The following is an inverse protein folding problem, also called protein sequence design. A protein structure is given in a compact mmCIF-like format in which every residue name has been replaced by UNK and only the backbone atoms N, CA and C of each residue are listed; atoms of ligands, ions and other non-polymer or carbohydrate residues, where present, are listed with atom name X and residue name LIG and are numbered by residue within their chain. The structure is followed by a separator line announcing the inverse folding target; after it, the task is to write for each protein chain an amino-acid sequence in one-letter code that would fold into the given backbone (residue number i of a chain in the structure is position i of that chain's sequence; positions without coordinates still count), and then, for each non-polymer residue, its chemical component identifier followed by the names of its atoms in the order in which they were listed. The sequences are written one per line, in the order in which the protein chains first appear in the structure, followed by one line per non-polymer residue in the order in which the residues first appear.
data_IF_249968382559
#
_entry.id   IF_249968382559
#
_cell.length_a   1.000
_cell.length_b   1.000
_cell.length_c   1.000
_cell.angle_alpha   90.00
_cell.angle_beta   90.00
_cell.angle_gamma   90.00
#
_symmetry.space_group_name_H-M   'P 1'
#
loop_
_entity.id
_entity.type
_entity.pdbx_description
1 polymer ?
#
# COMPACT_ATOMS: atom_id res chain seq x y z
N UNK A 1 15.30 12.80 18.64
CA UNK A 1 15.33 12.63 20.02
C UNK A 1 14.72 11.00 20.24
N UNK A 2 14.75 10.03 21.03
CA UNK A 2 14.51 8.80 21.12
C UNK A 2 13.25 9.06 21.92
N UNK A 3 12.15 8.36 21.21
CA UNK A 3 10.92 7.88 21.64
C UNK A 3 9.46 9.26 21.07
N UNK A 4 10.63 10.39 20.14
CA UNK A 4 9.79 11.30 19.56
C UNK A 4 8.99 10.56 17.97
N UNK A 5 8.19 11.18 17.81
CA UNK A 5 7.39 10.96 16.65
C UNK A 5 7.56 12.34 15.89
N UNK A 6 7.95 11.68 14.64
CA UNK A 6 8.50 12.82 13.94
C UNK A 6 6.93 13.32 13.03
N UNK A 7 6.75 15.10 13.12
CA UNK A 7 6.05 15.41 12.40
C UNK A 7 6.34 16.87 11.93
N UNK A 8 7.68 17.06 11.16
CA UNK A 8 8.08 17.59 10.56
C UNK A 8 9.72 17.08 10.01
N UNK A 9 9.86 17.29 8.79
CA UNK A 9 11.08 16.63 8.23
C UNK A 9 11.95 17.82 7.79
N UNK A 10 13.49 17.72 8.33
CA UNK A 10 14.26 18.82 7.66
C UNK A 10 14.73 18.49 6.37
N UNK A 11 15.02 19.66 5.66
CA UNK A 11 14.97 19.70 4.28
C UNK A 11 16.17 20.78 3.85
N UNK A 12 17.24 20.71 3.73
CA UNK A 12 18.08 21.74 3.63
C UNK A 12 18.34 22.90 4.75
N UNK A 13 18.45 22.54 6.04
CA UNK A 13 18.53 22.82 7.02
C UNK A 13 17.45 23.62 7.49
N UNK A 14 16.25 23.58 6.96
CA UNK A 14 14.68 24.19 7.49
C UNK A 14 13.55 22.58 7.42
N UNK A 15 12.93 22.77 8.50
CA UNK A 15 11.93 21.74 9.18
C UNK A 15 10.78 22.08 8.23
N UNK A 16 10.00 21.66 7.97
CA UNK A 16 9.07 21.29 7.10
C UNK A 16 7.31 20.72 7.64
N UNK A 17 6.70 20.73 8.28
CA UNK A 17 5.85 20.07 8.85
C UNK A 17 5.22 18.87 7.88
N UNK A 18 4.65 17.73 8.49
CA UNK A 18 3.99 16.95 7.70
C UNK A 18 2.60 16.44 8.24
N UNK A 19 2.06 16.19 7.27
CA UNK A 19 0.98 15.42 7.43
C UNK A 19 1.19 13.46 8.36
N UNK A 20 1.47 13.70 9.17
CA UNK A 20 1.96 12.62 9.89
C UNK A 20 0.89 11.48 10.27
N UNK A 21 -0.53 11.58 9.94
CA UNK A 21 -2.30 10.84 10.16
C UNK A 21 -1.53 9.68 9.16
N UNK A 22 -1.86 8.59 9.84
CA UNK A 22 -1.68 7.09 8.98
C UNK A 22 -2.86 7.18 7.81
N UNK A 23 -3.79 7.80 7.49
CA UNK A 23 -4.72 8.23 6.39
C UNK A 23 -4.16 9.02 5.41
N UNK A 24 -2.86 9.89 6.14
CA UNK A 24 -2.48 10.95 4.84
C UNK A 24 -1.73 9.63 3.80
N UNK A 25 -0.71 8.86 4.69
CA UNK A 25 0.17 7.91 4.40
C UNK A 25 -0.28 6.35 3.45
N UNK A 26 -1.69 6.33 3.80
CA UNK A 26 -2.33 5.75 2.96
C UNK A 26 -3.10 6.03 1.52
N UNK A 27 -3.47 7.26 1.67
CA UNK A 27 -3.64 8.21 0.40
C UNK A 27 -2.27 7.76 -0.46
N UNK A 28 -0.67 8.29 -0.10
CA UNK A 28 -0.02 7.63 -0.75
C UNK A 28 0.36 6.72 -1.49
N UNK A 29 -0.44 5.43 -0.23
CA UNK A 29 -0.28 3.47 -1.34
C UNK A 29 -1.56 4.02 -2.29
N UNK A 30 -2.35 4.53 -1.82
CA UNK A 30 -3.37 4.29 -3.11
C UNK A 30 -3.01 4.99 -4.21
N UNK A 31 -2.07 6.33 -4.65
CA UNK A 31 -1.85 7.05 -5.76
C UNK A 31 -0.78 6.19 -6.28
N UNK A 32 0.47 5.25 -5.58
CA UNK A 32 1.28 4.79 -5.97
C UNK A 32 0.89 3.44 -6.37
N UNK A 33 -0.10 2.73 -6.24
CA UNK A 33 -0.67 1.72 -7.00
C UNK A 33 -1.88 2.07 -7.97
N UNK A 34 -1.69 3.38 -8.22
CA UNK A 34 -2.37 3.97 -9.54
C UNK A 34 -1.78 3.58 -10.87
N UNK A 35 -2.59 2.70 -11.61
CA UNK A 35 -1.62 3.01 -12.83
C UNK A 35 -2.24 3.92 -13.91
N UNK A 36 -3.08 4.84 -13.63
CA UNK A 36 -3.24 6.43 -14.26
C UNK A 36 -2.19 7.59 -14.23
N UNK A 37 -1.09 6.96 -13.08
CA UNK A 37 -0.30 8.29 -12.73
C UNK A 37 1.11 7.34 -13.40
N UNK A 38 1.89 8.45 -13.78
CA UNK A 38 3.02 8.47 -14.06
C UNK A 38 3.68 8.36 -12.86
N UNK A 39 4.99 7.93 -12.52
CA UNK A 39 6.10 8.55 -11.70
C UNK A 39 6.61 10.00 -10.76
N UNK A 40 6.24 10.61 -11.34
CA UNK A 40 6.67 12.31 -11.64
C UNK A 40 5.45 12.54 -10.77
N UNK A 41 4.15 12.16 -11.80
CA UNK A 41 2.44 12.66 -10.87
C UNK A 41 2.47 11.96 -9.00
N UNK A 42 2.63 11.02 -9.22
CA UNK A 42 3.12 10.20 -7.54
C UNK A 42 3.56 10.63 -6.88
N UNK A 43 4.84 10.79 -7.61
CA UNK A 43 6.20 12.01 -6.39
C UNK A 43 5.37 12.94 -6.37
N UNK A 44 4.85 13.85 -7.29
CA UNK A 44 3.81 14.83 -6.64
C UNK A 44 2.71 15.06 -5.61
N UNK A 45 1.53 13.99 -6.21
CA UNK A 45 1.05 13.21 -5.10
C UNK A 45 1.23 13.13 -3.65
N UNK A 46 2.85 12.25 -3.84
CA UNK A 46 3.21 11.71 -2.32
C UNK A 46 3.84 13.40 -1.27
N UNK A 47 4.50 14.25 -2.03
CA UNK A 47 4.54 15.35 -1.79
C UNK A 47 3.46 16.23 -1.30
N UNK A 48 2.68 16.84 -1.50
CA UNK A 48 1.42 17.11 -1.71
C UNK A 48 0.46 16.40 -0.56
N UNK A 49 0.40 15.22 -0.36
CA UNK A 49 -0.08 14.48 0.35
C UNK A 49 0.50 14.75 1.80
N UNK A 50 1.42 14.64 1.55
CA UNK A 50 2.62 14.34 3.52
C UNK A 50 2.82 15.89 3.86
N UNK A 51 3.35 17.07 3.13
CA UNK A 51 4.19 18.17 2.89
C UNK A 51 2.81 18.76 3.53
N UNK A 52 2.79 19.64 4.90
CA UNK A 52 1.83 20.76 4.56
C UNK A 52 1.52 21.83 4.02
N UNK A 53 3.00 22.44 3.48
CA UNK A 53 3.49 23.48 2.74
C UNK A 53 4.30 23.29 1.43
N UNK A 54 4.23 24.15 0.70
CA UNK A 54 5.18 23.37 -0.84
C UNK A 54 6.41 23.77 -0.39
N UNK A 55 7.26 23.04 -1.01
CA UNK A 55 8.89 22.10 -1.27
C UNK A 55 9.31 23.25 -2.53
N UNK A 56 10.30 23.96 -1.72
CA UNK A 56 10.79 24.66 -3.20
C UNK A 56 11.63 23.80 -4.64
N UNK A 57 11.28 23.95 -5.68
CA UNK A 57 11.80 23.28 -6.87
C UNK A 57 13.42 22.87 -6.27
N UNK A 58 13.83 23.55 -6.03
CA UNK A 58 15.84 23.13 -5.46
C UNK A 58 16.04 22.20 -4.88
N UNK A 59 14.78 22.20 -4.01
CA UNK A 59 14.64 20.68 -2.82
C UNK A 59 13.98 19.95 -2.69
N UNK A 60 13.16 19.79 -4.51
CA UNK A 60 12.31 18.88 -4.06
C UNK A 60 13.30 17.16 -4.51
N UNK A 61 14.01 16.88 -4.80
CA UNK A 61 15.03 15.34 -4.36
C UNK A 61 15.03 15.03 -3.22
N UNK A 62 15.33 16.32 -2.63
CA UNK A 62 15.48 15.55 -1.24
C UNK A 62 14.37 15.61 -0.55
N UNK A 63 13.32 16.14 -0.84
CA UNK A 63 12.20 16.28 0.08
C UNK A 63 11.24 14.79 -0.60
N UNK A 64 11.69 14.11 -2.21
CA UNK A 64 11.18 12.82 -2.03
C UNK A 64 11.63 12.24 -1.67
N UNK A 65 13.27 11.91 -0.91
CA UNK A 65 14.20 10.95 -0.28
C UNK A 65 13.63 10.95 0.77
N UNK A 66 13.52 12.45 1.83
CA UNK A 66 12.71 12.52 2.78
C UNK A 66 11.15 11.69 3.22
N UNK A 67 10.36 12.00 2.55
CA UNK A 67 9.52 11.63 2.67
C UNK A 67 8.91 9.85 2.25
N UNK A 68 10.12 9.34 1.26
CA UNK A 68 10.24 7.63 1.36
C UNK A 68 11.13 6.93 2.78
N UNK A 69 11.94 8.01 3.55
CA UNK A 69 12.31 7.16 4.06
C UNK A 69 11.30 7.35 5.20
N UNK A 70 10.63 8.60 5.28
CA UNK A 70 9.02 9.16 6.33
C UNK A 70 8.15 7.25 6.41
N UNK A 71 7.82 7.67 4.81
CA UNK A 71 6.46 5.97 4.87
C UNK A 71 7.07 5.15 4.88
N UNK A 72 8.34 4.89 5.16
CA UNK A 72 9.27 3.55 5.05
C UNK A 72 9.17 3.18 6.51
N UNK A 73 8.48 4.44 7.57
CA UNK A 73 8.46 3.80 9.05
C UNK A 73 10.26 4.16 9.63
N UNK A 74 11.07 4.92 8.78
CA UNK A 74 12.28 5.80 8.87
C UNK A 74 13.61 4.88 8.74
N UNK A 75 12.97 3.66 7.63
CA UNK A 75 14.26 3.00 6.92
C UNK A 75 14.52 3.45 5.88
N UNK A 76 16.15 3.36 5.01
CA UNK A 76 15.76 4.25 3.52
C UNK A 76 15.60 3.02 2.86
N UNK A 77 15.22 3.54 1.45
CA UNK A 77 15.03 1.98 0.45
C UNK A 77 16.06 1.90 0.23
N UNK A 78 16.56 0.54 0.51
CA UNK A 78 17.96 -0.11 -0.42
C UNK A 78 17.37 -0.49 -1.90
N UNK A 79 18.29 -0.36 -2.71
CA UNK A 79 18.26 -0.11 -3.99
C UNK A 79 18.51 -1.90 -4.05
N UNK A 80 17.19 -3.03 -3.85
CA UNK A 80 17.81 -4.07 -4.10
C UNK A 80 15.80 -4.22 -5.09
N UNK A 81 16.21 -5.44 -5.32
CA UNK A 81 15.01 -6.00 -6.10
C UNK A 81 13.78 -6.14 -5.69
N UNK A 82 12.36 -5.41 -5.74
CA UNK A 82 11.19 -5.26 -5.00
C UNK A 82 10.59 -6.67 -5.18
N UNK A 83 10.48 -6.63 -4.04
CA UNK A 83 9.72 -8.52 -3.64
C UNK A 83 8.54 -8.76 -4.46
N UNK A 84 8.15 -9.13 -4.61
CA UNK A 84 6.91 -9.25 -5.38
C UNK A 84 5.48 -8.92 -4.42
N UNK A 85 5.14 -8.01 -5.01
CA UNK A 85 3.48 -7.62 -4.65
C UNK A 85 2.89 -8.56 -3.48
N UNK A 86 2.36 -8.79 -2.15
CA UNK A 86 2.10 -9.62 -1.37
C UNK A 86 0.52 -8.69 -0.50
N UNK A 87 0.78 -7.33 -0.64
CA UNK A 87 -0.28 -6.63 0.12
C UNK A 87 -0.90 -5.32 -0.84
N UNK A 88 -2.11 -5.20 -1.03
CA UNK A 88 -2.65 -4.15 -1.51
C UNK A 88 -3.87 -3.60 -0.47
N UNK A 89 -3.44 -2.13 -0.33
CA UNK A 89 -4.15 -1.50 1.10
C UNK A 89 -5.84 -1.44 0.59
N UNK A 90 -5.79 -1.30 -0.08
CA UNK A 90 -7.69 -0.92 -1.13
C UNK A 90 -8.09 -2.89 -0.75
N UNK A 91 -7.97 -3.26 -1.70
CA UNK A 91 -7.91 -4.67 -1.67
C UNK A 91 -7.95 -5.31 -0.49
N UNK A 92 -7.32 -5.00 0.51
CA UNK A 92 -6.72 -5.97 1.59
C UNK A 92 -7.42 -5.11 3.07
N UNK A 93 -8.15 -3.92 2.73
CA UNK A 93 -8.86 -3.27 4.03
C UNK A 93 -9.90 -3.87 5.11
N UNK A 94 -10.42 -4.87 4.29
CA UNK A 94 -11.26 -5.54 5.08
C UNK A 94 -10.35 -6.67 6.28
N UNK A 95 -9.39 -6.89 5.86
CA UNK A 95 -8.80 -7.78 6.37
C UNK A 95 -7.55 -7.29 7.63
N UNK A 96 -7.07 -5.98 6.87
CA UNK A 96 -6.01 -5.54 7.43
C UNK A 96 -6.71 -4.40 8.83
N UNK A 97 -7.61 -3.68 8.57
CA UNK A 97 -8.15 -2.91 10.16
C UNK A 97 -8.62 -3.99 10.76
N UNK A 98 -9.44 -4.92 10.41
CA UNK A 98 -9.38 -6.05 11.80
C UNK A 98 -8.69 -6.61 12.76
N UNK A 99 -6.99 -7.05 11.56
CA UNK A 99 -6.12 -7.52 12.47
C UNK A 99 -5.32 -6.05 12.74
N UNK A 100 -4.78 -4.92 12.19
CA UNK A 100 -4.13 -3.88 13.06
C UNK A 100 -5.31 -4.10 14.32
N UNK A 101 -6.55 -3.35 14.25
CA UNK A 101 -7.40 -3.24 15.52
C UNK A 101 -7.23 -4.38 16.20
N UNK A 102 -7.07 -5.47 16.24
CA UNK A 102 -6.79 -6.45 17.17
C UNK A 102 -5.44 -6.14 18.06
N UNK A 103 -4.07 -5.55 17.34
CA UNK A 103 -3.07 -5.23 17.77
C UNK A 103 -2.95 -3.97 18.46
N UNK A 104 -3.87 -3.32 18.27
CA UNK A 104 -4.07 -1.93 18.80
C UNK A 104 -4.87 -1.71 19.72
N UNK A 105 -5.97 -2.93 20.25
CA UNK A 105 -6.46 -2.99 21.16
C UNK A 105 -7.97 -1.96 21.00
N UNK A 106 -8.02 -0.95 19.84
CA UNK A 106 -9.46 -0.30 19.50
C UNK A 106 -9.56 -0.36 18.20
N UNK A 107 -10.97 0.02 17.91
CA UNK A 107 -11.13 0.55 16.35
C UNK A 107 -9.60 1.95 15.66
N UNK A 108 -9.17 1.49 14.76
CA UNK A 108 -8.59 2.44 14.42
C UNK A 108 -8.50 3.87 14.17
N UNK A 109 -9.82 3.44 13.50
CA UNK A 109 -10.23 4.16 11.89
C UNK A 109 -11.11 5.58 12.75
N UNK A 110 -11.72 5.36 14.03
CA UNK A 110 -12.34 6.03 14.71
C UNK A 110 -11.75 7.48 15.86
N UNK A 111 -10.33 7.16 15.78
CA UNK A 111 -9.61 8.24 17.00
C UNK A 111 -9.45 9.46 15.44
N UNK A 112 -8.94 10.52 16.39
CA UNK A 112 -9.21 11.78 15.27
C UNK A 112 -7.53 11.62 14.32
N UNK A 113 -6.72 10.89 15.31
CA UNK A 113 -5.26 11.16 14.94
C UNK A 113 -4.50 10.06 15.37
N UNK A 114 -4.00 9.31 14.38
CA UNK A 114 -3.16 8.34 14.68
C UNK A 114 -2.08 8.52 13.71
N UNK A 115 -0.87 8.97 14.74
CA UNK A 115 0.38 9.01 14.01
C UNK A 115 1.12 7.46 13.03
N UNK A 116 1.32 7.76 11.55
CA UNK A 116 1.82 6.65 10.65
C UNK A 116 2.73 5.82 11.58
N UNK A 117 4.14 6.29 12.21
CA UNK A 117 4.64 5.35 12.76
C UNK A 117 3.84 4.33 13.95
N UNK A 118 3.10 4.74 14.65
CA UNK A 118 2.39 4.32 15.31
C UNK A 118 1.43 3.34 14.89
N UNK A 119 0.25 3.43 14.28
CA UNK A 119 -0.19 2.82 12.78
C UNK A 119 1.03 1.60 12.27
N UNK A 120 1.69 1.98 11.71
CA UNK A 120 2.86 1.24 11.19
C UNK A 120 3.17 -0.50 12.33
N UNK A 121 3.64 0.04 13.54
CA UNK A 121 3.94 -0.48 14.78
C UNK A 121 3.00 -1.58 15.06
N UNK A 122 1.95 -1.00 15.41
CA UNK A 122 0.09 -2.53 15.22
C UNK A 122 0.22 -2.86 14.08
N UNK A 123 0.56 -2.97 13.03
CA UNK A 123 0.63 -3.55 11.74
C UNK A 123 1.65 -4.44 11.68
N UNK A 124 2.44 -4.76 12.41
CA UNK A 124 3.70 -5.12 12.07
C UNK A 124 3.67 -5.77 13.63
N UNK A 125 2.79 -5.36 14.15
CA UNK A 125 2.82 -6.16 15.56
C UNK A 125 1.28 -7.72 15.11
N UNK A 126 1.04 -7.50 13.83
CA UNK A 126 -0.01 -8.53 13.50
C UNK A 126 0.45 -10.11 13.57
N UNK A 127 -0.55 -10.69 14.73
CA UNK A 127 0.04 -12.04 15.19
C UNK A 127 -0.88 -12.74 13.71
N UNK A 128 -1.19 -14.22 14.81
CA UNK A 128 -1.86 -15.24 13.71
C UNK A 128 -3.20 -14.76 13.64
N UNK A 129 -3.67 -15.25 12.21
CA UNK A 129 -5.07 -14.58 11.58
C UNK A 129 -5.25 -14.78 10.45
N UNK A 130 -6.97 -14.24 9.63
CA UNK A 130 -7.38 -14.12 8.48
C UNK A 130 -5.74 -13.52 7.76
N UNK A 131 -5.38 -12.19 8.10
CA UNK A 131 -4.75 -11.37 7.00
C UNK A 131 -3.31 -11.85 6.97
N UNK A 132 -2.29 -12.73 8.63
CA UNK A 132 -1.21 -13.37 8.08
C UNK A 132 -1.71 -14.80 7.43
N UNK A 133 -2.41 -15.22 7.18
CA UNK A 133 -2.63 -16.24 6.86
C UNK A 133 -2.67 -16.01 4.96
N UNK A 134 -3.59 -15.57 4.90
CA UNK A 134 -3.72 -14.88 3.21
C UNK A 134 -2.23 -14.00 2.64
N UNK A 135 -1.75 -13.56 3.34
CA UNK A 135 -0.11 -12.52 3.46
C UNK A 135 0.65 -14.29 2.87
N UNK A 136 0.80 -15.10 3.93
CA UNK A 136 1.68 -16.41 4.34
C UNK A 136 1.39 -17.34 3.01
N UNK A 137 0.05 -17.35 2.00
CA UNK A 137 -0.44 -17.92 0.58
C UNK A 137 0.26 -16.87 -0.49
N UNK A 138 0.14 -15.82 -0.23
CA UNK A 138 0.14 -14.90 -1.15
C UNK A 138 2.06 -15.15 -1.86
N UNK A 139 2.70 -15.49 -0.14
CA UNK A 139 4.41 -15.39 -0.45
C UNK A 139 4.78 -16.35 -1.10
N UNK A 140 4.19 -17.57 -0.68
CA UNK A 140 4.05 -19.08 -1.06
C UNK A 140 4.02 -18.95 -2.83
N UNK A 141 2.58 -18.78 -2.71
CA UNK A 141 2.58 -18.36 -4.70
C UNK A 141 3.59 -17.65 -5.22
N UNK A 142 4.22 -16.39 -4.58
CA UNK A 142 5.35 -15.48 -5.41
C UNK A 142 6.48 -16.27 -5.75
N UNK A 143 6.71 -17.06 -4.71
CA UNK A 143 8.16 -17.90 -4.39
C UNK A 143 7.92 -19.43 -5.45
N UNK A 144 6.84 -19.30 -6.02
CA UNK A 144 6.36 -21.34 -6.38
C UNK A 144 6.79 -21.83 -5.77
N UNK A 145 6.43 -21.41 -4.12
CA UNK A 145 6.68 -22.66 -3.19
C UNK A 145 4.88 -23.91 -3.26
N UNK A 146 5.22 -24.60 -3.07
CA UNK A 146 3.63 -26.20 -3.33
C UNK A 146 2.94 -25.11 -1.52
N UNK A 147 1.60 -24.80 -1.35
CA UNK A 147 0.92 -25.16 -0.97
C UNK A 147 0.60 -26.17 0.10
N UNK A 148 0.39 -26.31 1.41
CA UNK A 148 -0.05 -27.31 2.09
C UNK A 148 -1.52 -27.77 1.86
N UNK A 149 -1.62 -28.64 2.17
CA UNK A 149 -3.22 -29.31 2.24
C UNK A 149 -4.37 -28.63 2.33
N UNK A 150 -4.40 -27.74 3.71
CA UNK A 150 -5.28 -27.14 4.11
C UNK A 150 -5.11 -25.31 3.67
N UNK A 151 -4.01 -25.24 2.86
CA UNK A 151 -3.31 -24.22 2.51
C UNK A 151 -4.17 -23.75 1.15
N UNK A 152 -3.89 -25.01 0.38
CA UNK A 152 -4.97 -25.26 -1.22
C UNK A 152 -6.31 -25.27 -0.58
N UNK A 153 -7.00 -26.00 -0.04
CA UNK A 153 -8.00 -25.69 0.68
C UNK A 153 -8.89 -24.25 0.83
N UNK A 154 -8.29 -23.58 1.62
CA UNK A 154 -8.42 -22.62 2.31
C UNK A 154 -8.39 -21.68 0.71
N UNK A 155 -6.96 -21.44 -0.26
CA UNK A 155 -7.05 -20.97 -1.21
C UNK A 155 -8.35 -20.80 -2.02
N UNK A 156 -8.57 -22.71 -2.48
CA UNK A 156 -9.86 -22.47 -3.54
C UNK A 156 -11.09 -22.16 -2.87
N UNK A 157 -11.24 -21.98 -1.78
CA UNK A 157 -12.64 -21.35 -1.06
C UNK A 157 -12.27 -19.77 -0.97
N UNK A 158 -11.37 -19.36 -0.92
CA UNK A 158 -11.07 -17.67 -0.75
C UNK A 158 -10.21 -16.54 -1.47
N UNK A 159 -10.34 -17.52 -3.29
CA UNK A 159 -9.84 -17.21 -4.43
C UNK A 159 -9.50 -15.60 -4.41
N UNK A 160 -10.96 -15.20 -4.49
CA UNK A 160 -10.91 -13.50 -4.82
C UNK A 160 -10.43 -13.26 -3.48
N UNK A 161 -10.34 -13.40 -2.40
CA UNK A 161 -9.46 -12.59 -1.48
C UNK A 161 -7.81 -13.29 -2.11
N UNK A 162 -7.38 -13.52 -1.69
CA UNK A 162 -6.25 -13.70 -2.13
C UNK A 162 -5.32 -13.59 -3.10
N UNK A 163 -5.77 -13.82 -5.05
CA UNK A 163 -5.53 -13.37 -5.82
C UNK A 163 -5.65 -11.96 -5.67
N UNK A 164 -4.48 -11.17 -5.85
CA UNK A 164 -4.45 -9.66 -6.01
C UNK A 164 -4.99 -9.41 -7.44
N UNK A 165 -5.56 -8.00 -7.19
CA UNK A 165 -6.44 -7.79 -8.69
C UNK A 165 -5.62 -7.03 -9.22
N UNK A 166 -4.98 -7.12 -10.54
CA UNK A 166 -4.54 -6.51 -11.17
C UNK A 166 -5.25 -4.87 -11.48
N UNK A 167 -4.98 -3.94 -11.24
CA UNK A 167 -5.48 -2.35 -11.63
C UNK A 167 -4.74 -2.51 -12.76
N UNK A 168 -6.01 -2.24 -13.89
CA UNK A 168 -6.14 -1.82 -15.06
C UNK A 168 -5.87 -0.24 -15.10
N UNK A 169 -5.31 0.86 -16.81
CA UNK A 169 -5.63 1.90 -16.58
C UNK A 169 -6.97 1.91 -17.68
N UNK A 170 -7.40 2.75 -17.85
CA UNK A 170 -8.56 3.40 -18.74
C UNK A 170 -8.61 2.98 -19.93
N UNK A 171 -7.25 3.22 -20.34
CA UNK A 171 -6.86 2.35 -21.98
C UNK A 171 -6.81 0.84 -21.78
N UNK A 172 -5.82 0.16 -20.86
CA UNK A 172 -6.30 -1.69 -20.43
C UNK A 172 -7.63 -1.45 -20.80
N UNK A 173 -8.44 -1.51 -19.21
CA UNK A 173 -10.14 -1.59 -19.30
C UNK A 173 -10.87 -1.27 -20.38
N UNK A 174 -10.63 -0.51 -21.40
CA UNK A 174 -11.10 -0.50 -22.95
C UNK A 174 -10.76 -1.63 -23.66
N UNK A 175 -9.33 -1.91 -24.18
CA UNK A 175 -9.05 -2.92 -24.74
C UNK A 175 -9.65 -4.23 -24.17
N UNK A 176 -9.58 -4.61 -23.25
CA UNK A 176 -9.95 -5.83 -22.32
C UNK A 176 -11.22 -6.29 -22.65
N UNK A 177 -12.28 -4.98 -22.22
CA UNK A 177 -13.55 -4.86 -22.76
C UNK A 177 -13.77 -4.83 -24.12
N UNK A 178 -13.14 -4.42 -25.12
CA UNK A 178 -13.30 -4.79 -26.77
C UNK A 178 -12.84 -6.39 -27.27
N UNK A 179 -11.92 -6.85 -26.40
CA UNK A 179 -11.73 -8.53 -26.61
C UNK A 179 -12.37 -8.71 -25.60
N UNK A 180 -13.33 -8.80 -25.09
CA UNK A 180 -14.35 -9.50 -24.37
C UNK A 180 -15.56 -9.58 -25.25
N UNK A 181 -15.84 -8.70 -25.79
CA UNK A 181 -17.30 -8.07 -26.54
C UNK A 181 -16.64 -9.00 -27.71
N UNK A 182 -15.57 -8.75 -28.85
CA UNK A 182 -15.26 -9.69 -29.60
C UNK A 182 -15.24 -10.88 -29.50
N UNK A 183 -14.78 -11.42 -28.51
CA UNK A 183 -14.78 -12.92 -28.16
C UNK A 183 -15.91 -13.19 -27.71
N UNK A 184 -17.11 -12.53 -27.40
CA UNK A 184 -18.54 -13.09 -27.68
C UNK A 184 -18.88 -13.07 -28.62
N UNK A 185 -18.93 -12.28 -29.77
CA UNK A 185 -19.61 -12.51 -30.95
C UNK A 185 -19.08 -13.37 -31.38
N UNK A 186 -17.74 -13.74 -31.57
CA UNK A 186 -16.77 -15.28 -32.36
C UNK A 186 -17.95 -16.25 -31.54
N UNK A 187 -17.93 -16.38 -30.06
CA UNK A 187 -18.39 -17.26 -29.87
C UNK A 187 -20.25 -17.51 -29.89
N UNK A 188 -20.86 -16.68 -30.33
CA UNK A 188 -22.15 -16.90 -30.89
C UNK A 188 -22.76 -16.52 -29.08
N UNK A 189 -23.10 -15.50 -28.56
CA UNK A 189 -23.69 -15.22 -27.56
C UNK A 189 -24.37 -16.37 -27.10
N UNK A 190 -24.13 -17.63 -26.10
CA UNK A 190 -25.30 -18.00 -25.39
C UNK A 190 -25.27 -17.02 -23.81
#
# INVERSE_FOLDING_TARGET
MIGSLPTALEIDGREYAIRSDFRAILRIYSAFADPELDEREKCYVCLKCLYAEDIPREHLQEAVNKAYCFVGGGDVPQESVQPAKTIDWEQDESIIFPAVNKAAGFETRTVKYLHWWTFLGYFNEIGEGLFSSVIGIRQKLNKGKKLEKYEQEFYRNHRNMIDLKRKLSAEEQRAENEDKEFLKQLTGGE
#
